data_IF_139175172675
#
_entry.id   IF_139175172675
#
_cell.length_a   1.000
_cell.length_b   1.000
_cell.length_c   1.000
_cell.angle_alpha   90.00
_cell.angle_beta   90.00
_cell.angle_gamma   90.00
#
_symmetry.space_group_name_H-M   'P 1'
#
loop_
_entity.id
_entity.type
_entity.pdbx_description
1 polymer ?
#
# COMPACT_ATOMS: atom_id res chain seq x y z
N UNK A 1 26.24 -4.21 -15.45
CA UNK A 1 26.67 -3.85 -14.53
C UNK A 1 25.51 -3.29 -13.34
N UNK A 2 26.35 -3.75 -12.01
CA UNK A 2 25.43 -2.72 -10.77
C UNK A 2 26.12 -1.73 -10.43
N UNK A 3 25.53 -0.66 -9.87
CA UNK A 3 25.50 0.82 -9.32
C UNK A 3 25.18 -0.04 -7.76
N UNK A 4 25.91 0.57 -6.98
CA UNK A 4 25.76 0.90 -5.35
C UNK A 4 25.78 2.30 -4.74
N UNK A 5 25.29 2.44 -3.96
CA UNK A 5 24.96 3.75 -3.12
C UNK A 5 24.63 4.82 -3.81
N UNK A 6 24.15 4.87 -4.95
CA UNK A 6 23.62 5.92 -5.87
C UNK A 6 21.55 5.86 -5.56
N UNK A 7 21.57 7.38 -5.71
CA UNK A 7 20.27 7.71 -5.00
C UNK A 7 19.56 8.29 -6.90
N UNK A 8 18.53 8.15 -6.94
CA UNK A 8 18.05 8.81 -8.33
C UNK A 8 17.68 10.16 -8.04
N UNK A 9 18.26 11.21 -8.83
CA UNK A 9 17.82 13.10 -8.42
C UNK A 9 17.16 13.21 -9.24
N UNK A 10 16.74 13.12 -10.70
CA UNK A 10 16.02 13.71 -11.81
C UNK A 10 16.34 12.67 -13.10
N UNK A 11 15.12 12.71 -14.08
CA UNK A 11 15.50 12.17 -15.02
C UNK A 11 15.28 13.22 -16.53
N UNK A 12 15.83 13.33 -17.81
CA UNK A 12 15.42 14.24 -18.49
C UNK A 12 14.48 13.31 -19.66
N UNK A 13 13.42 14.23 -20.11
CA UNK A 13 12.74 13.96 -21.06
C UNK A 13 12.97 14.26 -22.42
N UNK A 14 12.86 13.40 -23.85
CA UNK A 14 13.14 14.30 -25.19
C UNK A 14 11.48 13.22 -25.71
N UNK A 15 10.93 14.33 -26.25
CA UNK A 15 9.51 14.07 -27.11
C UNK A 15 8.62 13.16 -25.98
N UNK A 16 8.65 13.27 -24.98
CA UNK A 16 7.63 12.57 -24.07
C UNK A 16 8.36 11.12 -23.69
N UNK A 17 9.04 10.35 -24.11
CA UNK A 17 10.05 9.74 -23.58
C UNK A 17 11.22 10.29 -22.18
N UNK A 18 11.68 9.20 -21.27
CA UNK A 18 12.50 9.28 -20.78
C UNK A 18 14.58 8.93 -21.49
N UNK A 19 15.10 10.20 -21.81
CA UNK A 19 16.24 9.62 -22.18
C UNK A 19 17.63 9.80 -21.33
N UNK A 20 17.43 10.09 -20.30
CA UNK A 20 18.58 10.06 -19.52
C UNK A 20 18.17 10.25 -18.23
N UNK A 21 18.97 9.36 -17.12
CA UNK A 21 18.71 9.39 -15.90
C UNK A 21 19.56 9.91 -15.26
N UNK A 22 20.06 11.01 -13.48
CA UNK A 22 20.96 11.56 -13.07
C UNK A 22 20.33 10.87 -11.66
N UNK A 23 21.93 10.06 -11.35
CA UNK A 23 21.87 9.50 -10.07
C UNK A 23 22.93 10.39 -9.15
N UNK A 24 23.23 10.53 -7.84
CA UNK A 24 23.64 10.85 -7.18
C UNK A 24 24.58 10.01 -6.01
N UNK A 25 25.42 10.39 -5.49
CA UNK A 25 25.90 9.76 -4.38
C UNK A 25 26.85 10.48 -3.39
N UNK A 26 27.15 10.23 -2.16
CA UNK A 26 27.73 11.53 -0.98
C UNK A 26 28.99 11.23 -1.59
N UNK A 27 29.65 10.63 -1.96
CA UNK A 27 31.28 9.53 -1.91
C UNK A 27 32.08 9.94 -3.33
N UNK A 28 31.33 10.18 -4.65
CA UNK A 28 31.83 10.25 -6.19
C UNK A 28 31.09 11.28 -7.17
N UNK A 29 31.05 11.34 -8.00
CA UNK A 29 30.45 12.31 -9.46
C UNK A 29 29.25 11.44 -9.12
N UNK A 30 28.68 12.90 -9.88
CA UNK A 30 26.70 12.31 -10.43
C UNK A 30 27.52 11.72 -11.46
N UNK A 31 26.38 10.43 -11.29
CA UNK A 31 25.97 9.37 -12.44
C UNK A 31 25.05 9.54 -13.54
N UNK A 32 25.29 9.53 -15.04
CA UNK A 32 24.55 10.07 -15.78
C UNK A 32 24.12 8.92 -16.67
N UNK A 33 23.04 8.25 -17.00
CA UNK A 33 22.63 6.69 -17.64
C UNK A 33 21.61 7.33 -18.63
N UNK A 34 22.25 7.15 -19.91
CA UNK A 34 21.13 7.24 -21.23
C UNK A 34 20.59 6.25 -21.23
N UNK A 35 19.01 6.26 -21.30
CA UNK A 35 18.11 5.42 -21.36
C UNK A 35 16.75 5.26 -22.15
N UNK A 36 16.55 5.01 -22.71
CA UNK A 36 15.30 5.14 -23.22
C UNK A 36 13.49 4.48 -22.29
N UNK A 37 14.11 3.98 -21.54
CA UNK A 37 13.11 3.10 -20.30
C UNK A 37 13.50 3.03 -18.97
N UNK A 38 13.10 3.52 -18.10
CA UNK A 38 13.22 3.34 -16.62
C UNK A 38 12.73 2.33 -15.62
N UNK A 39 12.73 1.15 -15.07
CA UNK A 39 12.12 0.76 -14.09
C UNK A 39 12.74 0.89 -13.07
N UNK A 40 11.44 1.27 -12.04
CA UNK A 40 11.76 2.08 -10.56
C UNK A 40 10.75 1.14 -9.57
N UNK A 41 12.13 0.32 -8.20
CA UNK A 41 10.79 -0.83 -7.74
C UNK A 41 11.00 0.48 -6.10
N UNK A 42 10.90 1.23 -6.05
CA UNK A 42 11.13 2.23 -4.60
C UNK A 42 10.17 1.71 -3.71
N UNK A 43 10.08 2.26 -2.62
CA UNK A 43 9.09 2.02 -1.91
C UNK A 43 7.75 2.97 -2.54
N UNK A 44 6.74 2.97 -2.40
CA UNK A 44 5.24 3.72 -2.74
C UNK A 44 5.45 4.41 -1.72
N UNK A 45 5.00 5.84 -1.70
CA UNK A 45 4.85 6.87 -0.70
C UNK A 45 3.59 7.38 -1.11
N UNK A 46 3.07 8.38 -0.42
CA UNK A 46 2.41 10.05 -0.67
C UNK A 46 2.58 10.77 -1.32
N UNK A 47 2.12 11.44 -2.08
CA UNK A 47 3.09 12.39 -2.86
C UNK A 47 2.69 13.82 -1.90
N UNK A 48 4.08 14.56 -2.10
CA UNK A 48 3.98 16.04 -1.20
C UNK A 48 2.28 16.61 -1.76
N UNK A 49 2.29 17.01 -2.62
CA UNK A 49 0.77 17.72 -2.73
C UNK A 49 -0.13 17.32 -2.07
N UNK A 50 -0.45 15.66 -2.18
CA UNK A 50 -1.02 14.74 -1.13
C UNK A 50 -1.01 15.10 0.45
N UNK A 51 0.02 14.36 0.49
CA UNK A 51 0.50 14.87 2.15
C UNK A 51 -0.23 16.57 2.55
N UNK A 52 0.38 17.41 1.88
CA UNK A 52 0.22 18.89 2.21
C UNK A 52 -1.56 19.34 2.20
N UNK A 53 -2.08 18.69 1.19
CA UNK A 53 -3.10 19.12 1.30
C UNK A 53 -4.28 18.13 2.13
N UNK A 54 -3.92 16.82 2.90
CA UNK A 54 -4.74 16.31 3.58
C UNK A 54 -4.50 17.29 5.31
N UNK A 55 -2.97 17.39 5.74
CA UNK A 55 -2.11 18.08 6.42
C UNK A 55 -2.88 19.88 6.52
N UNK A 56 -3.43 20.12 5.72
CA UNK A 56 -3.48 21.61 5.67
C UNK A 56 -5.21 21.77 5.69
N UNK A 57 -6.14 20.64 5.62
CA UNK A 57 -7.24 20.13 5.86
C UNK A 57 -7.71 19.70 7.37
N UNK A 58 -6.70 19.56 8.39
CA UNK A 58 -6.79 19.15 10.04
C UNK A 58 -6.62 17.66 9.45
N UNK A 59 -6.75 16.96 8.81
CA UNK A 59 -6.57 15.34 8.61
C UNK A 59 -5.72 14.82 9.52
N UNK A 60 -5.47 13.90 10.18
CA UNK A 60 -4.29 13.19 10.71
C UNK A 60 -4.01 12.56 10.03
N UNK A 61 -2.20 12.65 9.82
CA UNK A 61 -1.99 11.64 9.19
C UNK A 61 0.02 11.01 9.70
N UNK A 62 -0.13 10.20 9.78
CA UNK A 62 1.76 9.77 9.96
C UNK A 62 1.68 8.43 9.38
N UNK A 63 2.30 8.26 8.10
CA UNK A 63 2.41 7.37 7.30
C UNK A 63 1.42 6.47 6.78
N UNK A 64 0.43 7.77 6.44
CA UNK A 64 -1.09 6.89 6.29
C UNK A 64 -2.41 8.04 7.02
N UNK A 65 -2.97 8.12 6.58
CA UNK A 65 -4.18 8.40 7.54
C UNK A 65 -4.92 7.68 8.17
N UNK A 66 -4.70 8.34 9.52
CA UNK A 66 -5.40 7.79 10.57
C UNK A 66 -6.68 7.70 10.58
N UNK A 67 -7.01 6.21 11.04
CA UNK A 67 -8.68 5.74 11.02
C UNK A 67 -8.98 4.91 12.19
N UNK A 68 -9.99 5.30 12.49
CA UNK A 68 -10.11 3.88 13.84
C UNK A 68 -10.80 2.43 13.12
N UNK A 69 -11.33 1.55 14.14
CA UNK A 69 -12.09 0.51 13.88
C UNK A 69 -13.43 0.20 12.60
N UNK A 70 -13.75 1.23 12.56
CA UNK A 70 -14.83 2.31 11.66
C UNK A 70 -14.80 2.58 10.09
N UNK A 71 -13.24 2.82 10.13
CA UNK A 71 -12.53 3.58 8.82
C UNK A 71 -13.11 4.94 9.01
N UNK A 72 -12.85 5.56 10.33
CA UNK A 72 -13.42 7.12 10.24
C UNK A 72 -11.72 7.74 10.65
N UNK A 73 -11.63 8.71 10.02
CA UNK A 73 -10.76 9.97 10.25
C UNK A 73 -10.87 10.63 11.19
N UNK A 74 -10.26 11.48 11.68
CA UNK A 74 -10.43 12.54 13.18
C UNK A 74 -11.53 13.59 12.69
N UNK A 75 -12.07 13.39 11.59
CA UNK A 75 -13.34 14.37 11.25
C UNK A 75 -14.26 13.24 10.99
N UNK A 76 -15.57 13.19 11.65
CA UNK A 76 -16.40 12.24 12.02
C UNK A 76 -17.47 11.90 10.54
N UNK A 77 -16.90 13.07 9.86
CA UNK A 77 -18.02 12.52 8.39
C UNK A 77 -16.77 12.27 7.57
N UNK A 78 -15.36 12.18 7.91
CA UNK A 78 -14.64 12.16 6.90
C UNK A 78 -14.16 10.40 7.04
N UNK A 79 -14.13 9.63 5.45
CA UNK A 79 -13.74 8.10 6.42
C UNK A 79 -12.68 7.79 5.15
N UNK A 80 -12.00 6.80 5.42
CA UNK A 80 -10.86 6.06 4.62
C UNK A 80 -10.56 5.12 4.66
N UNK A 81 -10.22 4.64 3.44
CA UNK A 81 -9.47 2.46 3.47
C UNK A 81 -8.87 2.50 2.30
N UNK A 82 -7.99 1.58 2.79
CA UNK A 82 -7.26 1.27 1.45
C UNK A 82 -5.20 1.49 1.94
N UNK A 83 -4.59 0.99 1.36
CA UNK A 83 -3.59 1.11 1.83
C UNK A 83 -2.60 2.47 1.83
N UNK A 84 -3.51 3.67 1.87
CA UNK A 84 -2.73 4.77 2.00
C UNK A 84 -3.54 5.14 3.67
N UNK A 85 -4.12 4.00 4.37
CA UNK A 85 -4.53 4.24 5.93
C UNK A 85 -3.89 3.33 7.08
N UNK A 86 -4.13 3.84 8.16
CA UNK A 86 -3.25 3.11 8.97
C UNK A 86 -4.31 3.13 10.74
N UNK A 87 -4.52 2.69 11.25
CA UNK A 87 -4.98 2.14 12.07
C UNK A 87 -4.74 3.11 13.99
N UNK A 88 -5.49 3.65 14.22
CA UNK A 88 -5.10 4.78 15.35
C UNK A 88 -4.42 3.83 16.77
N UNK A 89 -3.71 4.45 17.79
CA UNK A 89 -3.33 4.46 18.80
C UNK A 89 -2.79 2.27 19.14
N UNK A 90 -4.03 2.26 19.78
CA UNK A 90 -4.01 0.89 20.63
C UNK A 90 -4.13 -0.72 19.59
N UNK A 91 -4.38 0.08 18.15
CA UNK A 91 -4.16 -1.08 17.45
C UNK A 91 -2.84 -0.92 16.26
N UNK A 92 -1.94 0.15 16.45
CA UNK A 92 -0.82 -0.27 15.75
C UNK A 92 -0.11 -1.67 15.51
N UNK A 93 -1.07 -2.55 15.49
CA UNK A 93 -0.45 -3.96 14.75
C UNK A 93 0.32 -3.98 13.24
N UNK A 94 1.18 -3.54 13.20
CA UNK A 94 1.87 -3.70 11.47
C UNK A 94 0.72 -4.26 10.96
N UNK A 95 0.77 -5.71 11.55
CA UNK A 95 -0.03 -6.18 10.84
C UNK A 95 -1.75 -6.47 10.21
N UNK A 96 -1.82 -5.32 11.02
CA UNK A 96 -3.69 -4.81 10.49
C UNK A 96 -3.49 -3.72 9.76
N UNK A 97 -1.95 -3.35 9.10
CA UNK A 97 -2.12 -2.01 7.63
C UNK A 97 -3.30 -2.81 6.54
N UNK A 98 -4.22 -2.62 6.07
CA UNK A 98 -4.52 -2.72 5.06
C UNK A 98 -3.46 -2.71 3.24
N UNK A 99 -2.44 -2.39 3.64
CA UNK A 99 -1.92 -2.51 2.43
C UNK A 99 -1.39 -4.18 1.82
N UNK A 100 -1.98 -5.15 2.99
CA UNK A 100 -1.18 -6.58 3.26
C UNK A 100 -2.84 -7.40 3.32
N UNK A 101 -3.87 -6.44 3.07
CA UNK A 101 -5.42 -7.19 2.78
C UNK A 101 -5.92 -7.32 1.40
N UNK A 102 -6.73 -8.10 1.20
CA UNK A 102 -7.62 -7.75 0.21
C UNK A 102 -8.16 -6.04 0.00
N UNK A 103 -7.85 -5.45 -1.19
CA UNK A 103 -8.46 -4.29 -1.26
C UNK A 103 -9.83 -4.37 -1.47
N UNK A 104 -10.54 -5.65 -1.80
CA UNK A 104 -12.16 -5.82 -2.47
C UNK A 104 -13.05 -6.00 -0.77
N UNK A 105 -11.96 -6.72 -0.14
CA UNK A 105 -12.92 -7.26 1.34
C UNK A 105 -12.81 -5.65 1.99
N UNK A 106 -11.64 -4.87 1.99
CA UNK A 106 -11.71 -3.50 2.89
C UNK A 106 -12.62 -2.49 2.15
N UNK A 107 -12.96 -2.26 0.78
CA UNK A 107 -13.89 -1.54 0.00
C UNK A 107 -14.95 -2.05 0.94
N UNK A 108 -15.44 -3.49 0.79
CA UNK A 108 -16.24 -3.91 1.08
C UNK A 108 -16.79 -4.01 2.31
N UNK A 109 -15.98 -3.91 3.96
CA UNK A 109 -16.26 -3.45 4.77
C UNK A 109 -16.48 -2.32 5.03
N UNK A 110 -15.40 -1.33 4.44
CA UNK A 110 -15.59 -0.18 4.79
C UNK A 110 -17.08 0.93 4.12
N UNK A 111 -17.58 -0.11 2.81
CA UNK A 111 -19.32 0.40 2.53
C UNK A 111 -20.43 0.25 3.55
N UNK A 112 -20.04 -1.17 4.46
CA UNK A 112 -21.12 -1.86 5.07
C UNK A 112 -20.83 -0.92 6.18
N UNK A 113 -19.79 -0.31 6.72
CA UNK A 113 -20.02 0.60 8.12
C UNK A 113 -20.21 1.82 7.02
N UNK A 114 -20.11 2.81 6.24
CA UNK A 114 -20.61 3.72 5.45
C UNK A 114 -22.11 3.41 5.19
N UNK A 115 -22.50 2.52 4.88
CA UNK A 115 -24.07 2.49 4.91
C UNK A 115 -24.68 2.68 6.38
N UNK A 116 -24.46 2.33 7.76
CA UNK A 116 -25.22 2.59 8.79
C UNK A 116 -25.27 3.92 8.82
N UNK A 117 -24.63 4.97 8.18
CA UNK A 117 -24.42 6.58 8.58
C UNK A 117 -25.31 7.18 7.24
N UNK A 118 -25.52 6.70 6.37
CA UNK A 118 -26.27 6.92 5.18
C UNK A 118 -27.70 6.31 5.66
N UNK A 119 -28.17 5.57 5.99
CA UNK A 119 -29.04 4.63 6.42
C UNK A 119 -29.34 4.13 7.71
N UNK A 120 -29.97 4.98 8.51
CA UNK A 120 -30.29 5.16 9.94
C UNK A 120 -31.55 4.31 9.94
N UNK A 121 -31.19 2.71 9.74
CA UNK A 121 -32.24 2.32 10.30
C UNK A 121 -32.59 2.68 12.08
N UNK A 122 -33.69 2.14 12.28
CA UNK A 122 -33.81 2.34 13.92
C UNK A 122 -33.59 0.98 14.12
N UNK A 123 -32.39 1.54 14.66
CA UNK A 123 -31.28 0.79 15.87
C UNK A 123 -31.66 1.33 17.13
N UNK A 124 -32.05 -0.31 17.80
CA UNK A 124 -31.63 -0.16 19.31
C UNK A 124 -30.17 0.30 19.84
N UNK A 125 -30.50 1.36 20.68
CA UNK A 125 -29.29 2.58 20.75
C UNK A 125 -28.30 1.91 21.53
N UNK A 126 -27.78 0.52 21.87
CA UNK A 126 -27.13 -0.09 23.33
C UNK A 126 -26.14 -0.55 22.91
N UNK A 127 -25.17 -1.00 21.32
CA UNK A 127 -24.49 -1.39 21.21
C UNK A 127 -23.47 -1.09 19.88
N UNK A 128 -23.51 0.23 19.94
CA UNK A 128 -22.73 0.56 19.10
C UNK A 128 -21.46 1.54 19.73
N UNK A 129 -21.30 1.63 20.64
CA UNK A 129 -20.05 1.97 21.41
C UNK A 129 -18.89 0.95 21.86
N UNK A 130 -19.56 -0.29 21.85
CA UNK A 130 -18.61 -0.94 22.60
C UNK A 130 -18.07 -2.04 21.14
N UNK A 131 -18.55 -2.09 20.09
CA UNK A 131 -18.16 -2.38 19.03
C UNK A 131 -17.18 -1.19 18.09
N UNK A 132 -16.63 -0.12 19.05
CA UNK A 132 -16.09 0.65 18.14
C UNK A 132 -14.13 0.51 18.40
N UNK A 133 -14.53 -0.61 19.43
CA UNK A 133 -12.98 -1.13 19.59
C UNK A 133 -12.20 -2.55 19.59
N UNK A 134 -13.11 -2.37 18.57
CA UNK A 134 -12.56 -3.99 17.30
C UNK A 134 -12.41 -3.77 16.05
N UNK A 135 -10.84 -4.01 15.55
CA UNK A 135 -10.78 -4.37 14.16
C UNK A 135 -11.78 -5.05 13.08
N UNK A 136 -12.12 -4.25 12.31
CA UNK A 136 -12.51 -5.97 10.90
C UNK A 136 -11.71 -6.48 10.77
N UNK A 137 -12.20 -8.08 10.77
CA UNK A 137 -11.37 -9.26 10.93
C UNK A 137 -11.24 -9.10 9.11
N UNK A 138 -10.14 -9.42 8.56
CA UNK A 138 -9.88 -9.52 7.06
C UNK A 138 -9.33 -11.05 7.09
N UNK A 139 -9.74 -11.59 5.75
CA UNK A 139 -9.28 -13.17 5.75
C UNK A 139 -9.52 -13.55 4.76
N UNK A 140 -10.11 -12.69 3.71
CA UNK A 140 -10.03 -13.18 2.19
C UNK A 140 -8.37 -12.84 1.44
N UNK A 141 -8.31 -13.63 0.63
CA UNK A 141 -7.06 -14.10 0.24
C UNK A 141 -6.38 -12.44 -0.57
N UNK A 142 -5.04 -12.03 -0.56
CA UNK A 142 -4.62 -11.29 -1.11
C UNK A 142 -4.11 -11.42 -2.67
N UNK A 143 -5.01 -10.97 -3.75
CA UNK A 143 -4.86 -11.55 -5.49
C UNK A 143 -4.15 -10.58 -6.15
N UNK A 144 -2.94 -10.76 -6.57
CA UNK A 144 -2.50 -9.67 -7.17
C UNK A 144 -2.31 -10.24 -8.97
N UNK A 145 -2.37 -9.70 -10.20
CA UNK A 145 -2.20 -10.21 -11.25
C UNK A 145 -2.11 -9.19 -12.33
N UNK A 146 -0.79 -9.28 -13.39
CA UNK A 146 -0.35 -8.63 -14.55
C UNK A 146 0.17 -9.15 -15.42
N UNK A 147 -0.12 -8.56 -16.62
CA UNK A 147 0.23 -9.16 -17.86
C UNK A 147 1.39 -9.02 -18.48
N UNK A 148 2.55 -9.87 -18.42
CA UNK A 148 3.44 -9.65 -18.50
C UNK A 148 3.85 -9.58 -20.41
N UNK A 149 5.24 -8.89 -20.53
CA UNK A 149 5.61 -8.88 -22.00
C UNK A 149 5.09 -10.01 -22.84
N UNK A 150 4.85 -10.03 -23.98
CA UNK A 150 4.67 -11.40 -24.91
C UNK A 150 3.03 -12.10 -24.26
N UNK A 151 2.12 -11.45 -23.78
CA UNK A 151 1.20 -11.89 -23.63
C UNK A 151 0.68 -12.66 -22.62
N UNK A 152 2.15 -12.98 -21.80
CA UNK A 152 2.01 -14.19 -20.74
C UNK A 152 1.14 -13.31 -19.47
N UNK A 153 0.39 -14.06 -18.73
CA UNK A 153 -0.52 -13.43 -17.58
C UNK A 153 0.21 -14.47 -16.10
N UNK A 154 0.34 -13.02 -15.53
CA UNK A 154 0.73 -13.59 -14.13
C UNK A 154 -0.02 -13.23 -12.91
N UNK A 155 0.25 -14.22 -11.99
CA UNK A 155 -1.01 -14.58 -11.16
C UNK A 155 -0.44 -14.38 -9.91
N UNK A 156 -0.31 -14.03 -8.64
CA UNK A 156 0.26 -14.16 -7.63
C UNK A 156 -1.28 -14.30 -5.97
N UNK A 157 -1.47 -15.08 -5.52
CA UNK A 157 -2.00 -15.47 -4.64
C UNK A 157 -1.62 -15.82 -3.10
N UNK A 158 -1.54 -14.83 -1.95
CA UNK A 158 -1.37 -15.08 -0.95
C UNK A 158 -2.25 -14.93 0.54
N UNK A 159 -2.08 -15.27 1.35
CA UNK A 159 -2.85 -15.14 2.63
C UNK A 159 -2.54 -13.84 3.12
N UNK A 160 -3.79 -13.28 3.44
CA UNK A 160 -4.06 -12.06 4.72
C UNK A 160 -2.99 -12.13 5.21
N UNK A 161 -2.59 -10.76 5.64
CA UNK A 161 -1.53 -10.28 6.46
C UNK A 161 0.06 -9.83 5.84
N UNK A 162 0.51 -9.73 6.92
CA UNK A 162 2.20 -9.31 6.40
C UNK A 162 2.95 -10.73 6.09
N UNK A 163 3.49 -10.53 4.55
CA UNK A 163 4.21 -11.18 3.93
C UNK A 163 5.20 -11.66 4.47
N UNK A 164 5.82 -12.68 4.62
CA UNK A 164 7.05 -13.73 5.42
C UNK A 164 8.19 -13.51 4.24
N UNK A 165 9.19 -13.02 4.71
CA UNK A 165 10.21 -13.58 3.79
C UNK A 165 10.10 -13.81 2.71
N UNK A 166 10.79 -14.43 1.34
CA UNK A 166 10.64 -15.09 0.46
C UNK A 166 11.55 -16.70 0.74
N UNK A 167 12.51 -16.46 1.44
CA UNK A 167 13.37 -17.05 2.53
C UNK A 167 12.66 -18.62 3.01
N UNK A 168 11.85 -17.67 3.93
CA UNK A 168 10.36 -18.79 4.95
C UNK A 168 10.07 -19.24 3.77
N UNK A 169 8.90 -18.73 3.12
CA UNK A 169 8.29 -19.09 1.90
C UNK A 169 8.79 -20.19 1.70
N UNK A 170 9.87 -20.01 0.64
CA UNK A 170 10.82 -21.14 0.04
C UNK A 170 11.13 -22.36 1.06
N UNK A 171 11.98 -22.17 2.36
CA UNK A 171 11.71 -23.26 3.07
C UNK A 171 10.77 -23.99 3.15
N UNK A 172 9.66 -23.75 3.21
CA UNK A 172 7.88 -24.33 3.71
C UNK A 172 7.59 -25.34 2.56
N UNK A 173 8.12 -25.32 1.11
CA UNK A 173 7.13 -25.63 0.30
C UNK A 173 7.95 -27.17 -0.19
N UNK A 174 7.24 -28.12 0.18
CA UNK A 174 7.87 -29.61 -0.64
C UNK A 174 7.99 -28.93 -2.07
N UNK A 175 8.23 -30.29 -3.06
CA UNK A 175 8.47 -30.10 -4.82
C UNK A 175 7.51 -28.76 -5.25
N UNK A 176 8.25 -27.95 -5.24
CA UNK A 176 8.21 -26.46 -5.72
C UNK A 176 8.78 -26.58 -7.05
N UNK A 177 7.65 -25.99 -8.35
CA UNK A 177 8.30 -25.80 -9.58
C UNK A 177 9.40 -25.36 -9.36
N UNK A 178 9.61 -24.81 -10.93
CA UNK A 178 11.42 -24.08 -11.25
C UNK A 178 11.25 -23.04 -10.21
N UNK A 179 11.97 -22.48 -9.79
CA UNK A 179 12.15 -21.01 -8.87
C UNK A 179 13.25 -20.26 -9.81
N UNK A 180 12.37 -18.87 -10.02
CA UNK A 180 13.20 -17.87 -10.56
C UNK A 180 12.97 -16.84 -9.84
N UNK A 181 14.38 -16.06 -9.41
CA UNK A 181 14.97 -15.07 -8.22
C UNK A 181 15.59 -14.45 -9.55
N UNK A 182 14.55 -13.16 -9.26
CA UNK A 182 15.02 -12.22 -9.90
C UNK A 182 15.93 -11.24 -8.97
N UNK A 183 16.98 -10.77 -9.03
CA UNK A 183 17.72 -9.85 -8.76
C UNK A 183 17.54 -8.49 -8.86
#
# INVERSE_FOLDING_TARGET
VIYHGYHLVNWKLRHKSISKVLFHTNSNSPLIIDCIAMFYYGPKVTSAKTYSALVGSGIVYNDGIIINGRFRTNDKYIYAAGPGTKYRGRYQDPQANHWYFSAREVGRLASEIFREVVEPRARDVENTEANMDMLPRMSEPVVLTAQLPGNWNYVRISAPGLPLPLECQLHGQGESGPVLVTG
#
